data_IF_872535893943
#
_entry.id   IF_872535893943
#
_cell.length_a   1.000
_cell.length_b   1.000
_cell.length_c   1.000
_cell.angle_alpha   90.00
_cell.angle_beta   90.00
_cell.angle_gamma   90.00
#
_symmetry.space_group_name_H-M   'P 1'
#
loop_
_entity.id
_entity.type
_entity.pdbx_description
1 polymer ?
#
# COMPACT_ATOMS: atom_id res chain seq x y z
N UNK A 1 3.93 -22.07 -1.18
CA UNK A 1 4.17 -20.88 -0.55
C UNK A 1 3.34 -19.60 -1.51
N UNK A 2 3.06 -18.35 -1.23
CA UNK A 2 3.03 -17.45 -1.86
C UNK A 2 3.56 -16.29 -1.63
N UNK A 3 3.66 -15.30 -3.26
CA UNK A 3 4.97 -14.59 -2.98
C UNK A 3 3.63 -13.13 -2.98
N UNK A 4 4.54 -11.47 -2.56
CA UNK A 4 3.82 -10.47 -2.91
C UNK A 4 4.78 -10.00 -4.13
N UNK A 5 4.57 -9.54 -4.94
CA UNK A 5 5.28 -8.99 -6.62
C UNK A 5 5.40 -7.08 -6.07
N UNK A 6 6.80 -7.08 -6.12
CA UNK A 6 6.75 -5.60 -6.16
C UNK A 6 6.88 -4.92 -7.09
N UNK A 7 5.38 -3.81 -7.06
CA UNK A 7 4.82 -3.57 -8.58
C UNK A 7 5.24 -1.91 -8.36
N UNK A 8 5.45 -1.33 -6.98
CA UNK A 8 5.00 0.17 -6.69
C UNK A 8 6.14 0.20 -5.77
N UNK A 9 7.20 1.39 -5.34
CA UNK A 9 7.40 1.71 -4.20
C UNK A 9 7.26 2.68 -3.58
N UNK A 10 7.36 3.17 -2.44
CA UNK A 10 7.32 4.59 -1.86
C UNK A 10 8.17 5.38 -1.36
N UNK A 11 9.27 4.59 -1.83
CA UNK A 11 10.75 5.56 -1.60
C UNK A 11 10.62 6.49 -2.92
N UNK A 12 11.35 7.55 -1.91
CA UNK A 12 12.17 8.59 -3.44
C UNK A 12 13.39 8.12 -4.17
N UNK A 13 12.89 8.82 -5.54
CA UNK A 13 13.79 8.53 -6.32
C UNK A 13 13.66 7.03 -7.28
N UNK A 14 13.30 5.52 -6.62
CA UNK A 14 12.98 4.67 -7.21
C UNK A 14 13.02 4.46 -8.77
N UNK A 15 13.43 3.31 -9.28
CA UNK A 15 13.63 3.42 -10.80
C UNK A 15 12.45 2.44 -11.08
N UNK A 16 10.93 1.92 -10.35
CA UNK A 16 10.31 1.37 -11.07
C UNK A 16 8.98 3.00 -11.49
N UNK A 17 9.31 2.56 -12.89
CA UNK A 17 8.66 3.14 -13.79
C UNK A 17 6.81 2.27 -13.94
N UNK A 18 5.91 3.48 -14.81
CA UNK A 18 4.70 2.51 -14.90
C UNK A 18 5.01 1.60 -15.63
N UNK A 19 5.76 1.49 -16.85
CA UNK A 19 5.83 0.20 -18.02
C UNK A 19 6.55 -0.66 -17.45
N UNK A 20 7.09 -0.66 -15.89
CA UNK A 20 7.93 -1.95 -15.39
C UNK A 20 6.98 -2.62 -14.16
N UNK A 21 6.04 -1.07 -13.84
CA UNK A 21 4.51 -1.68 -13.22
C UNK A 21 4.06 -3.24 -13.98
N UNK A 22 3.42 -1.88 -15.54
CA UNK A 22 2.51 -3.22 -15.96
C UNK A 22 2.88 -4.36 -16.25
N UNK A 23 4.36 -4.77 -16.60
CA UNK A 23 4.85 -6.06 -17.09
C UNK A 23 5.12 -6.77 -15.44
N UNK A 24 4.84 -6.34 -14.30
CA UNK A 24 5.37 -7.22 -13.25
C UNK A 24 3.97 -7.53 -12.90
N UNK A 25 2.72 -6.58 -13.21
CA UNK A 25 0.82 -6.97 -12.88
C UNK A 25 0.78 -8.21 -14.42
N UNK A 26 1.46 -7.78 -15.44
CA UNK A 26 0.71 -9.13 -16.46
C UNK A 26 1.50 -10.36 -16.07
N UNK A 27 2.79 -10.33 -15.77
CA UNK A 27 3.13 -11.69 -15.41
C UNK A 27 2.77 -12.37 -13.90
N UNK A 28 2.31 -11.42 -13.09
CA UNK A 28 1.76 -11.52 -11.76
C UNK A 28 0.64 -12.26 -11.81
N UNK A 29 -0.73 -11.82 -12.40
CA UNK A 29 -1.70 -11.80 -12.54
C UNK A 29 -1.87 -13.22 -12.99
N UNK A 30 -1.16 -13.55 -13.65
CA UNK A 30 -1.19 -15.35 -14.70
C UNK A 30 -0.69 -16.21 -13.75
N UNK A 31 0.10 -15.99 -12.86
CA UNK A 31 0.27 -17.33 -11.82
C UNK A 31 0.11 -17.58 -10.43
N UNK A 32 -0.32 -18.64 -10.05
CA UNK A 32 -0.99 -18.92 -8.88
C UNK A 32 -0.23 -18.77 -7.69
N UNK A 33 0.38 -18.98 -7.60
CA UNK A 33 2.35 -18.98 -6.48
C UNK A 33 1.89 -17.06 -6.11
N UNK A 34 1.33 -16.01 -6.83
CA UNK A 34 1.25 -14.83 -6.87
C UNK A 34 0.08 -14.40 -6.36
N UNK A 35 0.23 -13.97 -5.10
CA UNK A 35 -1.45 -13.52 -4.14
C UNK A 35 -1.55 -12.10 -4.39
N UNK A 36 -0.37 -11.30 -4.60
CA UNK A 36 -0.81 -9.75 -4.75
C UNK A 36 0.36 -9.20 -4.84
N UNK A 37 0.60 -8.02 -5.08
CA UNK A 37 1.09 -6.28 -5.09
C UNK A 37 1.56 -5.63 -4.03
N UNK A 38 2.72 -5.08 -4.34
CA UNK A 38 2.71 -4.13 -3.28
C UNK A 38 2.79 -2.43 -3.82
N UNK A 39 1.77 -2.01 -3.23
CA UNK A 39 1.79 -0.58 -3.81
C UNK A 39 2.19 0.58 -3.14
N UNK A 40 1.76 1.84 -3.90
CA UNK A 40 2.64 3.46 -3.20
C UNK A 40 1.59 3.64 -2.49
N UNK A 41 1.77 3.83 -0.96
CA UNK A 41 0.75 4.42 -0.13
C UNK A 41 1.12 5.59 -0.22
N UNK A 42 2.19 6.14 -0.38
CA UNK A 42 1.94 7.73 -0.25
C UNK A 42 1.53 8.20 -1.71
N UNK A 43 1.21 7.64 -2.57
CA UNK A 43 1.11 8.30 -3.75
C UNK A 43 -0.69 7.57 -4.63
N UNK A 44 -2.04 8.32 -3.89
CA UNK A 44 -3.04 7.13 -3.85
C UNK A 44 -3.59 7.02 -5.57
N UNK A 45 -2.61 8.48 -6.15
CA UNK A 45 -3.11 8.51 -7.89
C UNK A 45 -2.51 7.24 -8.36
N UNK A 46 -0.60 7.44 -8.32
CA UNK A 46 -0.34 5.68 -8.40
C UNK A 46 -1.11 4.45 -8.31
N UNK A 47 -1.42 4.11 -6.86
CA UNK A 47 -2.25 2.98 -5.88
C UNK A 47 -3.23 2.90 -6.59
N UNK A 48 -4.21 4.22 -7.67
CA UNK A 48 -5.35 3.80 -8.41
C UNK A 48 -4.88 3.37 -9.62
N UNK A 49 -3.90 3.75 -10.50
CA UNK A 49 -3.50 2.88 -11.26
C UNK A 49 -3.28 1.53 -11.43
N UNK A 50 -2.53 1.22 -10.62
CA UNK A 50 -2.11 -0.09 -9.92
C UNK A 50 -3.54 -0.95 -9.64
N UNK A 51 -4.55 -0.37 -8.81
CA UNK A 51 -5.48 -1.18 -9.26
C UNK A 51 -6.51 -1.22 -10.32
N UNK A 52 -6.96 -0.61 -11.11
CA UNK A 52 -7.45 -0.42 -12.29
C UNK A 52 -6.74 -1.49 -13.35
N UNK A 53 -4.97 -1.85 -13.08
CA UNK A 53 -3.98 -2.76 -13.91
C UNK A 53 -4.18 -4.52 -13.14
N UNK A 54 -4.33 -4.28 -12.18
CA UNK A 54 -4.43 -5.67 -11.50
C UNK A 54 -5.73 -6.22 -11.26
N UNK A 55 -7.10 -5.15 -11.73
CA UNK A 55 -8.40 -5.30 -11.52
C UNK A 55 -8.79 -6.46 -10.15
N UNK A 56 -9.93 -7.09 -10.23
CA UNK A 56 -10.18 -7.69 -8.54
C UNK A 56 -9.33 -9.40 -8.91
N UNK A 57 -8.62 -9.53 -9.87
CA UNK A 57 -7.70 -11.06 -9.78
C UNK A 57 -6.62 -11.00 -8.40
N UNK A 58 -6.19 -9.96 -7.64
CA UNK A 58 -5.18 -10.37 -6.73
C UNK A 58 -4.97 -9.09 -6.08
N UNK A 59 -4.90 -9.37 -4.89
CA UNK A 59 -4.97 -8.25 -3.85
C UNK A 59 -3.68 -7.34 -3.46
N UNK A 60 -4.05 -6.33 -3.26
CA UNK A 60 -2.91 -4.93 -3.22
C UNK A 60 -2.49 -4.74 -1.66
N UNK A 61 -1.33 -4.73 -1.38
CA UNK A 61 -0.54 -4.36 0.36
C UNK A 61 -0.03 -3.23 0.05
N UNK A 62 0.02 -2.03 0.70
CA UNK A 62 0.22 -0.84 0.57
C UNK A 62 1.29 -0.10 2.05
N UNK A 63 2.55 -0.56 2.10
CA UNK A 63 3.31 0.29 3.04
C UNK A 63 3.23 1.63 2.65
N UNK A 64 3.56 2.64 3.12
CA UNK A 64 4.40 4.19 3.04
C UNK A 64 3.18 4.90 3.93
N UNK A 65 2.29 4.37 4.66
CA UNK A 65 1.00 4.88 5.12
C UNK A 65 1.30 5.18 6.86
N UNK A 66 0.40 6.75 7.18
CA UNK A 66 0.74 6.83 8.47
C UNK A 66 -0.54 7.51 9.13
N UNK A 67 -1.02 8.08 10.22
CA UNK A 67 -2.11 8.64 10.34
C UNK A 67 -2.01 10.14 10.25
N UNK A 68 0.02 10.19 11.09
CA UNK A 68 0.05 11.63 11.17
C UNK A 68 1.05 11.89 9.73
N UNK A 69 0.04 12.62 8.54
CA UNK A 69 0.84 12.96 7.55
C UNK A 69 1.45 13.67 7.37
N UNK A 70 2.58 13.43 6.57
CA UNK A 70 4.10 14.41 6.98
C UNK A 70 5.22 13.70 6.51
N UNK A 71 6.71 14.39 6.44
CA UNK A 71 7.40 14.14 6.52
C UNK A 71 8.40 13.40 7.05
N UNK A 72 8.76 11.82 6.89
CA UNK A 72 9.00 10.73 7.76
C UNK A 72 10.51 10.93 7.77
N UNK A 73 11.03 10.50 8.91
CA UNK A 73 12.69 10.39 8.56
C UNK A 73 13.28 9.02 7.18
N UNK A 74 13.95 9.61 6.92
CA UNK A 74 15.21 8.76 5.89
C UNK A 74 14.25 9.61 4.35
N UNK A 75 13.33 10.53 3.98
CA UNK A 75 13.39 10.94 2.99
C UNK A 75 11.81 10.52 2.37
N UNK A 76 11.26 9.35 3.38
CA UNK A 76 9.87 9.30 2.89
C UNK A 76 8.73 9.96 3.27
N UNK A 77 7.56 10.07 2.26
CA UNK A 77 6.10 10.73 2.81
C UNK A 77 5.71 9.61 2.74
N UNK A 78 4.80 9.63 4.10
CA UNK A 78 3.54 8.74 4.60
C UNK A 78 2.55 9.12 3.76
N UNK A 79 1.13 8.58 3.00
CA UNK A 79 0.08 8.95 2.63
C UNK A 79 -1.00 8.45 4.06
N UNK A 80 -2.31 8.98 3.93
CA UNK A 80 -3.38 8.83 4.97
C UNK A 80 -3.76 6.98 4.41
N UNK A 81 -3.93 6.35 5.71
CA UNK A 81 -4.46 5.09 5.32
C UNK A 81 -5.80 4.55 4.80
N UNK A 82 -6.98 6.08 5.09
CA UNK A 82 -8.00 5.89 4.48
C UNK A 82 -8.08 6.07 2.93
N UNK A 83 -7.02 7.14 2.66
CA UNK A 83 -6.66 7.26 1.20
C UNK A 83 -6.48 5.85 0.34
N UNK A 84 -5.28 5.64 1.24
CA UNK A 84 -4.69 4.43 0.24
C UNK A 84 -5.97 3.09 0.13
N UNK A 85 -6.69 2.94 1.06
CA UNK A 85 -7.86 2.20 1.20
C UNK A 85 -8.58 2.68 -0.03
N UNK A 86 -9.22 3.53 -0.47
CA UNK A 86 -9.78 4.35 -1.22
C UNK A 86 -9.47 4.41 -2.54
N UNK A 87 -7.97 3.90 -2.53
CA UNK A 87 -7.25 4.27 -4.05
C UNK A 87 -7.22 2.50 -4.22
N UNK A 88 -7.75 2.11 -3.31
CA UNK A 88 -8.10 0.41 -3.90
C UNK A 88 -6.73 -0.63 -3.36
N UNK A 89 -6.37 -0.07 -2.21
CA UNK A 89 -5.35 -0.96 -1.42
C UNK A 89 -6.67 -1.68 -0.44
N UNK A 90 -6.29 -3.42 -0.19
CA UNK A 90 -6.53 -4.00 0.43
C UNK A 90 -6.38 -4.14 1.92
N UNK A 91 -5.05 -3.89 1.87
CA UNK A 91 -4.24 -4.31 3.08
C UNK A 91 -3.47 -2.72 3.53
N UNK A 92 -3.08 -2.49 4.80
CA UNK A 92 -2.29 -1.29 4.89
C UNK A 92 -0.96 -2.04 5.61
N UNK A 93 0.75 -1.64 5.32
CA UNK A 93 1.58 -1.98 6.18
C UNK A 93 2.13 -0.75 6.76
N UNK A 94 2.20 -1.11 7.86
CA UNK A 94 2.41 0.05 8.56
C UNK A 94 3.99 -0.31 9.85
N UNK A 95 4.78 0.41 9.88
CA UNK A 95 5.98 0.34 10.80
C UNK A 95 5.72 1.23 12.03
N UNK A 96 7.39 2.19 11.83
CA UNK A 96 7.37 2.68 13.43
C UNK A 96 6.21 3.23 13.67
N UNK A 97 5.13 3.62 12.71
CA UNK A 97 3.74 4.57 13.44
C UNK A 97 2.87 3.33 14.22
N UNK A 98 3.25 2.15 14.76
CA UNK A 98 2.60 1.55 15.37
C UNK A 98 3.95 1.22 16.52
N UNK A 99 5.08 0.78 16.22
CA UNK A 99 5.74 -0.35 17.14
C UNK A 99 7.04 0.51 17.88
N UNK A 100 6.79 2.01 17.67
CA UNK A 100 7.77 2.97 18.04
C UNK A 100 6.66 3.56 18.97
N UNK A 101 5.17 4.06 18.99
CA UNK A 101 4.41 4.87 19.87
C UNK A 101 4.49 4.21 21.08
N UNK A 102 4.38 5.31 21.59
CA UNK A 102 4.03 4.96 23.47
C UNK A 102 3.18 4.18 23.55
N UNK A 103 1.88 4.06 22.75
CA UNK A 103 1.17 2.48 23.13
C UNK A 103 1.01 2.04 21.69
N UNK A 104 1.36 1.19 21.58
CA UNK A 104 1.37 0.42 20.60
C UNK A 104 -0.10 -0.46 19.91
N UNK A 105 -0.31 -1.01 21.18
CA UNK A 105 -1.98 -1.35 20.89
C UNK A 105 -3.31 -0.40 20.41
N UNK A 106 -2.73 0.95 21.28
CA UNK A 106 -4.21 1.74 20.59
C UNK A 106 -3.63 2.66 19.37
N UNK A 107 -2.63 2.39 19.28
CA UNK A 107 -1.94 2.81 17.55
C UNK A 107 -2.22 1.97 16.56
N UNK A 108 -2.81 0.64 16.66
CA UNK A 108 -2.87 -0.36 16.16
C UNK A 108 -4.25 -0.29 16.23
N UNK A 109 -5.34 -0.29 17.04
CA UNK A 109 -6.55 -0.17 17.26
C UNK A 109 -6.86 1.01 16.02
N UNK A 110 -6.50 2.39 16.18
CA UNK A 110 -6.84 3.48 15.36
C UNK A 110 -6.72 3.05 14.00
N UNK A 111 -5.39 2.74 13.41
CA UNK A 111 -5.06 2.57 11.89
C UNK A 111 -6.21 1.28 11.62
N UNK A 112 -6.21 0.33 12.64
CA UNK A 112 -7.73 -0.51 12.28
C UNK A 112 -8.98 -0.05 12.15
N UNK A 113 -9.28 0.77 12.79
CA UNK A 113 -10.55 1.73 12.95
C UNK A 113 -10.42 2.55 11.45
N UNK A 114 -9.35 3.36 11.06
CA UNK A 114 -9.25 4.31 9.69
C UNK A 114 -9.25 3.26 8.89
N UNK A 115 -8.98 2.18 8.78
CA UNK A 115 -8.90 1.24 7.02
C UNK A 115 -9.88 0.69 7.55
N UNK A 116 -10.89 0.19 7.83
CA UNK A 116 -12.26 -0.82 8.35
C UNK A 116 -12.65 0.54 7.94
N UNK A 117 -13.61 1.65 8.29
CA UNK A 117 -13.63 2.48 7.82
C UNK A 117 -14.00 2.88 6.48
N UNK A 118 -12.33 3.39 5.94
CA UNK A 118 -12.89 3.26 4.92
C UNK A 118 -12.58 2.43 3.48
N UNK A 119 -12.67 0.58 4.07
CA UNK A 119 -12.87 -0.04 3.45
C UNK A 119 -14.54 -0.08 3.06
N UNK A 120 -15.49 0.59 4.04
CA UNK A 120 -16.84 0.17 4.32
C UNK A 120 -17.40 0.96 3.55
N UNK A 121 -16.64 2.51 2.90
CA UNK A 121 -16.96 3.36 2.32
C UNK A 121 -16.76 3.35 0.54
N UNK A 122 -15.84 2.23 0.79
CA UNK A 122 -14.83 2.49 -1.14
C UNK A 122 -16.61 1.95 -1.86
#
# INVERSE_FOLDING_TARGET
GGVLLLAQMSSRGNLLNPQYTAQVVEKGKAHDGVFGFIGNGSRPGELRELRKAVGDAKMIWTPGVNLAVGEGEMGQRYGDPAQAVHAGSDCIIVGSGIHKAENPAQQAAAYAAASWQALLNR
#
